data_IF_198879019003
#
_entry.id   IF_198879019003
#
_cell.length_a   1.000
_cell.length_b   1.000
_cell.length_c   1.000
_cell.angle_alpha   90.00
_cell.angle_beta   90.00
_cell.angle_gamma   90.00
#
_symmetry.space_group_name_H-M   'P 1'
#
loop_
_entity.id
_entity.type
_entity.pdbx_description
1 polymer ?
#
# COMPACT_ATOMS: atom_id res chain seq x y z
N UNK A 1 8.01 1.46 -16.44
CA UNK A 1 9.45 1.82 -16.08
C UNK A 1 9.86 1.05 -14.81
N UNK A 2 10.52 0.42 -14.43
CA UNK A 2 10.44 -0.22 -13.62
C UNK A 2 11.27 0.90 -11.78
N UNK A 3 10.75 0.74 -11.10
CA UNK A 3 11.33 1.89 -9.86
C UNK A 3 11.52 0.54 -8.95
N UNK A 4 12.72 1.41 -7.63
CA UNK A 4 13.10 0.15 -6.70
C UNK A 4 12.06 0.10 -5.52
N UNK A 5 12.09 -1.13 -4.77
CA UNK A 5 10.81 -1.22 -3.67
C UNK A 5 11.47 -0.54 -2.62
N UNK A 6 10.83 0.38 -1.59
CA UNK A 6 11.53 1.13 -0.58
C UNK A 6 12.04 0.24 0.33
N UNK A 7 13.21 0.86 1.16
CA UNK A 7 13.58 -0.05 2.03
C UNK A 7 12.71 -0.83 3.35
N UNK A 8 11.36 0.85 3.70
CA UNK A 8 10.64 -0.18 4.65
C UNK A 8 9.88 -0.87 4.09
N UNK A 9 9.45 -0.78 3.17
CA UNK A 9 8.55 -2.04 2.03
C UNK A 9 9.31 -3.33 2.04
N UNK A 10 10.60 -3.61 1.58
CA UNK A 10 11.41 -4.50 1.43
C UNK A 10 12.66 -5.08 2.23
N UNK A 11 12.74 -4.52 3.25
CA UNK A 11 13.76 -4.61 4.19
C UNK A 11 14.42 -5.61 3.99
N UNK A 12 14.12 -7.04 3.93
CA UNK A 12 14.90 -8.33 3.59
C UNK A 12 14.86 -8.31 1.90
N UNK A 13 14.69 -7.72 1.05
CA UNK A 13 14.76 -7.99 -0.23
C UNK A 13 14.03 -8.87 -0.76
N UNK A 14 13.13 -9.62 -0.05
CA UNK A 14 12.75 -10.18 -1.18
C UNK A 14 11.46 -10.50 -1.85
N UNK A 15 10.54 -8.95 -1.95
CA UNK A 15 9.94 -8.39 -3.47
C UNK A 15 10.92 -8.30 -4.33
N UNK A 16 11.87 -7.23 -4.40
CA UNK A 16 12.94 -7.30 -4.50
C UNK A 16 13.93 -8.71 -5.70
N UNK A 17 13.91 -9.56 -5.02
CA UNK A 17 14.76 -10.99 -5.28
C UNK A 17 13.52 -12.11 -6.11
N UNK A 18 12.41 -11.59 -5.88
CA UNK A 18 10.96 -11.98 -6.90
C UNK A 18 10.81 -11.34 -8.01
N UNK A 19 11.12 -9.57 -8.11
CA UNK A 19 11.06 -9.13 -9.52
C UNK A 19 11.96 -9.52 -10.24
N UNK A 20 12.11 -11.17 -10.53
CA UNK A 20 12.48 -11.78 -11.83
C UNK A 20 11.84 -11.71 -12.97
N UNK A 21 12.19 -12.75 -14.02
CA UNK A 21 11.94 -12.63 -15.18
C UNK A 21 10.78 -12.39 -15.50
N UNK A 22 9.39 -12.65 -15.14
CA UNK A 22 8.13 -12.72 -15.33
C UNK A 22 7.49 -11.08 -14.23
N UNK A 23 8.46 -11.09 -13.57
CA UNK A 23 7.36 -9.80 -12.81
C UNK A 23 8.26 -8.62 -12.21
N UNK A 24 7.55 -7.34 -11.99
CA UNK A 24 8.53 -5.79 -12.37
C UNK A 24 7.82 -5.15 -11.28
N UNK A 25 8.27 -4.10 -10.58
CA UNK A 25 7.58 -3.09 -9.82
C UNK A 25 7.85 -2.00 -10.39
N UNK A 26 6.52 -1.40 -10.60
CA UNK A 26 6.38 -0.09 -11.63
C UNK A 26 5.88 0.73 -10.65
N UNK A 27 5.15 1.99 -11.01
CA UNK A 27 4.80 2.78 -10.59
C UNK A 27 3.09 2.52 -10.31
N UNK A 28 2.58 1.76 -11.17
CA UNK A 28 1.57 1.25 -11.07
C UNK A 28 0.97 -0.01 -10.12
N UNK A 29 2.48 -0.54 -9.44
CA UNK A 29 2.38 -1.55 -8.09
C UNK A 29 2.71 -0.92 -6.94
N UNK A 30 3.30 0.55 -7.03
CA UNK A 30 3.44 0.96 -5.48
C UNK A 30 2.26 1.28 -4.75
N UNK A 31 2.68 0.73 -3.49
CA UNK A 31 1.69 1.02 -2.42
C UNK A 31 2.08 2.28 -1.98
N UNK A 32 1.47 3.75 -1.23
CA UNK A 32 1.36 4.43 -0.66
C UNK A 32 1.11 4.72 0.93
N UNK A 33 1.68 4.82 1.62
CA UNK A 33 0.81 4.87 3.16
C UNK A 33 0.98 6.46 4.49
N UNK A 34 0.20 6.62 4.66
CA UNK A 34 0.11 7.62 5.69
C UNK A 34 -0.42 7.71 6.80
N UNK A 35 -0.34 8.43 7.57
CA UNK A 35 -0.98 8.54 8.81
C UNK A 35 -1.69 10.23 9.08
N UNK A 36 -2.80 9.44 9.24
CA UNK A 36 -3.91 10.58 9.01
C UNK A 36 -3.80 11.36 11.01
N UNK A 37 -3.37 12.65 11.15
CA UNK A 37 -2.86 13.77 12.22
C UNK A 37 -4.59 14.44 12.38
N UNK A 38 -5.32 14.02 13.23
CA UNK A 38 -6.58 15.08 13.52
C UNK A 38 -6.45 16.95 12.94
N UNK A 39 -5.36 16.82 14.59
CA UNK A 39 -5.18 18.09 14.99
C UNK A 39 -3.80 18.99 14.30
N UNK A 40 -3.35 18.13 13.02
CA UNK A 40 -2.80 19.19 12.39
C UNK A 40 -3.44 20.23 11.10
N UNK A 41 -2.75 20.88 10.69
CA UNK A 41 -3.45 21.63 9.65
C UNK A 41 -3.91 20.86 8.66
N UNK A 42 -4.97 21.85 7.84
CA UNK A 42 -5.51 20.84 6.23
C UNK A 42 -4.81 20.52 5.38
N UNK A 43 -3.72 20.95 5.58
CA UNK A 43 -2.82 21.05 4.26
C UNK A 43 -1.85 19.59 4.92
N UNK A 44 -1.41 19.46 6.27
CA UNK A 44 -0.36 18.65 6.41
C UNK A 44 -1.13 17.25 7.58
N UNK A 45 -2.73 17.20 7.00
CA UNK A 45 -3.19 15.97 7.71
C UNK A 45 -2.60 14.69 7.32
N UNK A 46 -2.03 14.28 6.64
CA UNK A 46 -1.52 13.16 5.99
C UNK A 46 -0.17 13.01 6.19
N UNK A 47 0.60 11.84 7.19
CA UNK A 47 2.30 12.09 7.18
C UNK A 47 2.46 10.95 6.64
N UNK A 48 3.88 10.71 5.54
CA UNK A 48 4.30 9.62 4.72
C UNK A 48 4.29 8.74 6.58
N UNK A 49 4.14 6.97 6.61
CA UNK A 49 4.92 6.31 7.03
C UNK A 49 5.17 5.31 6.72
N UNK A 50 5.87 4.48 7.38
CA UNK A 50 6.56 2.87 7.05
C UNK A 50 5.01 2.11 7.34
N UNK A 51 5.14 1.03 6.43
CA UNK A 51 4.20 -0.16 6.45
C UNK A 51 4.05 -0.85 7.47
N UNK A 52 5.30 -1.06 8.52
CA UNK A 52 5.10 -1.80 9.41
C UNK A 52 4.64 -0.81 10.76
N UNK A 53 4.11 0.01 10.43
CA UNK A 53 3.13 1.14 11.41
C UNK A 53 1.68 0.32 11.56
N UNK A 54 1.32 -0.38 10.84
CA UNK A 54 -0.17 -0.38 10.47
C UNK A 54 -0.28 -1.86 11.02
N UNK A 55 -1.09 -2.54 11.98
CA UNK A 55 -1.53 -3.82 12.60
C UNK A 55 -2.87 -3.97 12.56
N UNK A 56 -3.39 -4.74 13.21
CA UNK A 56 -5.05 -5.71 13.09
C UNK A 56 -5.63 -5.12 14.23
N UNK A 57 -7.26 -4.61 13.64
CA UNK A 57 -7.41 -3.60 14.57
C UNK A 57 -7.43 -2.15 14.72
N UNK A 58 -6.60 -1.74 13.52
CA UNK A 58 -6.39 -0.55 13.09
C UNK A 58 -7.94 -0.07 12.45
N UNK A 59 -7.94 1.21 12.28
CA UNK A 59 -9.01 1.83 11.38
C UNK A 59 -8.27 2.50 10.03
N UNK A 60 -8.58 1.85 8.68
CA UNK A 60 -7.31 2.58 7.58
C UNK A 60 -8.26 3.22 6.52
N UNK A 61 -8.25 3.97 5.79
CA UNK A 61 -8.52 4.40 4.79
C UNK A 61 -7.79 3.46 3.35
N UNK A 62 -8.74 2.97 2.57
CA UNK A 62 -7.84 2.37 1.51
C UNK A 62 -8.60 2.87 0.15
N UNK A 63 -7.69 2.98 -0.47
CA UNK A 63 -7.53 3.66 -2.06
C UNK A 63 -7.05 2.54 -2.88
N UNK A 64 -8.33 1.76 -3.37
CA UNK A 64 -7.91 0.74 -4.63
C UNK A 64 -8.46 0.26 -5.95
N UNK A 65 -8.66 0.02 -6.75
CA UNK A 65 -9.10 -0.16 -8.31
C UNK A 65 -9.45 -2.10 -8.74
N UNK A 66 -10.14 -1.64 -9.05
CA UNK A 66 -11.08 -3.10 -9.15
C UNK A 66 -10.81 -3.01 -11.01
N UNK A 67 -9.78 -3.60 -11.48
CA UNK A 67 -9.90 -3.55 -13.27
C UNK A 67 -10.12 -4.73 -13.81
N UNK A 68 -11.06 -4.90 -15.30
CA UNK A 68 -11.05 -6.01 -16.12
C UNK A 68 -10.78 -6.15 -16.90
N UNK A 69 -9.83 -6.92 -17.13
CA UNK A 69 -8.99 -7.36 -18.16
C UNK A 69 -9.56 -8.38 -19.24
N UNK A 70 -10.32 -7.94 -20.50
CA UNK A 70 -10.08 -9.53 -21.37
C UNK A 70 -9.58 -10.42 -21.40
N UNK A 71 -9.63 -11.37 -21.66
CA UNK A 71 -8.85 -12.77 -22.07
C UNK A 71 -9.33 -13.42 -23.32
N UNK A 72 -8.59 -14.46 -24.32
CA UNK A 72 -8.87 -15.39 -25.37
C UNK A 72 -10.14 -16.02 -24.68
N UNK A 73 -11.19 -16.04 -25.46
CA UNK A 73 -12.51 -16.99 -25.12
C UNK A 73 -13.11 -16.79 -24.42
N UNK A 74 -13.82 -15.17 -24.46
CA UNK A 74 -14.58 -14.55 -23.82
C UNK A 74 -14.36 -14.79 -22.16
N UNK A 75 -13.15 -14.74 -21.48
CA UNK A 75 -12.79 -15.03 -20.55
C UNK A 75 -12.03 -13.61 -19.96
N UNK A 76 -12.71 -13.40 -18.34
CA UNK A 76 -12.34 -12.09 -17.98
C UNK A 76 -11.35 -12.21 -16.99
N UNK A 77 -10.23 -11.46 -16.52
CA UNK A 77 -9.43 -11.63 -15.84
C UNK A 77 -9.81 -10.38 -14.84
N UNK A 78 -10.07 -10.32 -13.18
CA UNK A 78 -10.10 -9.12 -12.69
C UNK A 78 -8.92 -9.11 -11.70
N UNK A 79 -8.45 -7.68 -11.74
CA UNK A 79 -7.22 -7.47 -11.24
C UNK A 79 -7.33 -6.39 -10.21
N UNK A 80 -7.36 -6.94 -9.09
CA UNK A 80 -7.26 -5.87 -7.56
C UNK A 80 -6.03 -5.19 -7.52
N UNK A 81 -6.09 -4.23 -7.14
CA UNK A 81 -4.86 -2.89 -7.35
C UNK A 81 -4.90 -1.82 -5.81
N UNK A 82 -3.97 -2.23 -4.90
CA UNK A 82 -4.14 -1.19 -3.72
C UNK A 82 -3.55 -0.44 -4.17
N UNK A 83 -3.62 1.08 -3.80
CA UNK A 83 -2.93 2.09 -3.90
C UNK A 83 -2.49 2.85 -2.80
N UNK A 84 -3.45 3.15 -2.02
CA UNK A 84 -2.79 3.39 -0.67
C UNK A 84 -3.81 2.72 0.80
N UNK A 85 -2.97 3.02 1.50
CA UNK A 85 -3.43 3.08 2.91
C UNK A 85 -3.19 4.03 3.67
N UNK A 86 -4.35 5.11 4.47
CA UNK A 86 -3.58 5.84 5.72
C UNK A 86 -4.34 5.17 6.55
N UNK A 87 -3.60 5.50 7.69
CA UNK A 87 -4.16 5.39 9.26
C UNK A 87 -5.15 5.84 10.10
N UNK A 88 -6.47 5.82 10.04
CA UNK A 88 -7.06 6.71 10.18
C UNK A 88 -7.41 7.04 12.13
N UNK A 89 -7.39 5.82 12.68
CA UNK A 89 -7.58 5.66 13.94
C UNK A 89 -6.96 3.87 14.42
N UNK A 90 -5.53 4.35 15.32
CA UNK A 90 -4.99 3.29 15.87
C UNK A 90 -5.07 3.26 17.45
N UNK A 91 -6.29 3.84 18.31
CA UNK A 91 -6.49 3.34 19.36
C UNK A 91 -6.98 2.09 19.72
N UNK A 92 -7.53 0.65 19.11
CA UNK A 92 -7.59 -0.12 19.62
C UNK A 92 -6.17 -1.22 19.40
N UNK A 93 -4.88 -0.61 19.32
CA UNK A 93 -3.48 -1.33 18.75
C UNK A 93 -2.43 -0.77 19.76
N UNK A 94 -2.99 0.69 20.08
CA UNK A 94 -1.70 1.38 20.59
C UNK A 94 -2.12 1.04 22.28
N UNK A 95 -1.30 -0.03 22.73
CA UNK A 95 -0.61 -0.22 24.55
C UNK A 95 0.12 1.17 24.66
N UNK A 96 -0.85 1.99 25.33
CA UNK A 96 -0.13 2.92 26.11
C UNK A 96 1.24 2.17 26.88
N UNK A 97 1.98 2.67 26.28
CA UNK A 97 3.84 2.31 27.52
C UNK A 97 3.88 3.71 28.26
#
# INVERSE_FOLDING_TARGET
TSIPFDEETDPKRVLANLANKHWFHGADNEVVYYHFIPDASPINRYHPVAPVRFRIGDIVEAQMSCVVVPLKGEKFKMIHQLHLLALLDATYTQVCF
#
